data_IF_797716948257
#
_entry.id   IF_797716948257
#
_cell.length_a   1.000
_cell.length_b   1.000
_cell.length_c   1.000
_cell.angle_alpha   90.00
_cell.angle_beta   90.00
_cell.angle_gamma   90.00
#
_symmetry.space_group_name_H-M   'P 1'
#
loop_
_entity.id
_entity.type
_entity.pdbx_description
1 polymer ?
#
# COMPACT_ATOMS: atom_id res chain seq x y z
N UNK A 1 11.18 -10.36 9.65
CA UNK A 1 9.66 -9.49 9.30
C UNK A 1 9.97 -8.10 10.45
N UNK A 2 9.64 -6.93 9.54
CA UNK A 2 9.62 -5.55 9.98
C UNK A 2 8.49 -5.86 11.09
N UNK A 3 9.14 -6.13 12.46
CA UNK A 3 7.68 -6.10 13.61
C UNK A 3 7.49 -4.76 13.87
N UNK A 4 6.48 -3.95 13.68
CA UNK A 4 6.35 -2.91 14.13
C UNK A 4 5.56 -2.63 15.68
N UNK A 5 5.97 -1.79 16.35
CA UNK A 5 5.32 -2.32 17.47
C UNK A 5 3.74 -1.46 17.43
N UNK A 6 2.69 -2.64 17.75
CA UNK A 6 1.34 -2.16 18.38
C UNK A 6 0.79 -0.72 18.60
N UNK A 7 0.90 0.04 17.66
CA UNK A 7 0.57 1.73 18.28
C UNK A 7 -0.77 1.28 18.69
N UNK A 8 -1.42 1.88 19.73
CA UNK A 8 -3.10 2.39 19.51
C UNK A 8 -3.21 2.92 18.14
N UNK A 9 -4.69 2.40 18.14
CA UNK A 9 -5.44 2.78 16.42
C UNK A 9 -5.62 3.95 16.58
N UNK A 10 -6.04 5.06 17.32
CA UNK A 10 -6.12 6.13 17.63
C UNK A 10 -4.92 7.08 17.02
N UNK A 11 -3.31 6.60 17.83
CA UNK A 11 -2.58 7.22 17.42
C UNK A 11 -2.27 7.08 15.77
N UNK A 12 -1.95 5.83 15.29
CA UNK A 12 -2.23 5.17 13.66
C UNK A 12 -3.07 6.40 12.97
N UNK A 13 -4.22 7.04 13.34
CA UNK A 13 -4.83 8.26 12.84
C UNK A 13 -3.75 9.25 12.05
N UNK A 14 -3.13 9.96 13.51
CA UNK A 14 -2.31 10.99 13.66
C UNK A 14 -0.56 10.47 12.53
N UNK A 15 -0.44 9.83 12.49
CA UNK A 15 1.33 9.69 12.08
C UNK A 15 0.82 9.83 10.14
N UNK A 16 1.61 10.93 10.31
CA UNK A 16 2.14 11.73 8.63
C UNK A 16 2.77 11.01 8.20
N UNK A 17 4.18 10.78 8.73
CA UNK A 17 5.46 10.13 8.28
C UNK A 17 4.95 8.23 7.68
N UNK A 18 5.23 8.38 6.34
CA UNK A 18 4.49 7.20 5.82
C UNK A 18 3.63 7.24 5.21
N UNK A 19 2.52 7.91 5.86
CA UNK A 19 1.32 8.14 5.30
C UNK A 19 1.34 8.72 3.51
N UNK A 20 -0.64 8.08 3.60
CA UNK A 20 -0.81 9.18 1.90
C UNK A 20 -1.44 10.38 2.15
N UNK A 21 -1.53 10.48 3.42
CA UNK A 21 -2.42 11.50 3.64
C UNK A 21 -1.55 13.19 2.69
N UNK A 22 -0.09 13.28 2.88
CA UNK A 22 0.83 13.94 2.33
C UNK A 22 0.77 14.09 0.62
N UNK A 23 0.49 12.90 0.23
CA UNK A 23 0.18 12.66 -1.11
C UNK A 23 -1.09 13.38 -1.68
N UNK A 24 -2.19 13.44 -1.21
CA UNK A 24 -3.08 13.48 -1.42
C UNK A 24 -3.80 14.88 -0.61
N UNK A 25 -3.25 15.70 0.10
CA UNK A 25 -3.37 16.97 1.00
C UNK A 25 -3.70 17.66 0.05
N UNK A 26 -2.93 18.03 -1.23
CA UNK A 26 -3.54 19.23 -2.08
C UNK A 26 -4.89 18.98 -3.04
N UNK A 27 -5.57 17.53 -3.44
CA UNK A 27 -6.47 17.34 -3.57
C UNK A 27 -7.54 17.34 -2.57
N UNK A 28 -7.31 17.08 -1.57
CA UNK A 28 -8.44 16.79 -0.12
C UNK A 28 -8.23 18.84 -0.25
N UNK A 29 -7.81 19.66 0.19
CA UNK A 29 -8.10 20.66 0.28
C UNK A 29 -8.60 21.33 -0.74
N UNK A 30 -8.33 21.39 -1.65
CA UNK A 30 -9.02 21.60 -3.62
C UNK A 30 -10.46 21.35 -2.92
N UNK A 31 -10.87 20.13 -2.66
CA UNK A 31 -12.69 19.95 -2.70
C UNK A 31 -12.93 20.48 -1.62
N UNK A 32 -12.16 21.16 -0.65
CA UNK A 32 -12.28 21.48 0.69
C UNK A 32 -13.00 22.77 0.63
N UNK A 33 -11.98 23.42 -0.22
CA UNK A 33 -12.08 25.14 -0.68
C UNK A 33 -13.43 24.86 -1.60
N UNK A 34 -13.83 24.16 -2.44
CA UNK A 34 -14.92 24.03 -3.19
C UNK A 34 -15.98 23.91 -2.39
N UNK A 35 -16.18 22.84 -1.92
CA UNK A 35 -17.58 22.30 -0.74
C UNK A 35 -17.88 24.08 0.09
N UNK A 36 -16.66 24.54 0.51
CA UNK A 36 -17.18 25.44 1.57
C UNK A 36 -17.47 26.60 0.54
N UNK A 37 -16.74 27.08 -0.23
CA UNK A 37 -17.55 27.78 -1.70
C UNK A 37 -18.53 28.15 -1.88
N UNK A 38 -19.38 26.90 -2.17
CA UNK A 38 -20.97 26.35 -2.80
C UNK A 38 -21.58 26.25 -1.13
N UNK A 39 -21.42 26.00 -0.17
CA UNK A 39 -21.81 26.21 1.01
C UNK A 39 -22.14 27.57 1.64
N UNK A 40 -20.99 28.63 1.24
CA UNK A 40 -21.35 29.62 1.73
C UNK A 40 -21.91 30.78 0.20
N UNK A 41 -22.25 30.34 -0.79
CA UNK A 41 -23.29 30.81 -1.29
C UNK A 41 -24.37 30.23 -1.62
N UNK A 42 -24.41 29.31 -0.90
CA UNK A 42 -26.13 29.18 -0.44
C UNK A 42 -26.32 28.43 -1.28
N UNK A 43 -25.66 27.75 -2.64
CA UNK A 43 -26.25 26.89 -3.62
C UNK A 43 -26.42 28.10 -4.30
N UNK A 44 -26.35 29.53 -4.73
CA UNK A 44 -26.42 30.31 -5.69
C UNK A 44 -25.20 30.26 -6.31
N UNK A 45 -24.74 29.97 -7.87
CA UNK A 45 -24.18 30.34 -8.40
C UNK A 45 -24.37 30.77 -9.47
N UNK A 46 -23.60 32.75 -9.75
CA UNK A 46 -23.75 33.43 -10.47
C UNK A 46 -25.40 33.52 -10.52
N UNK A 47 -26.14 33.98 -9.33
CA UNK A 47 -27.68 34.47 -9.46
C UNK A 47 -28.21 32.94 -9.90
N UNK A 48 -28.10 32.03 -10.21
CA UNK A 48 -28.98 30.79 -10.37
C UNK A 48 -28.73 29.78 -9.49
N UNK A 49 -29.92 29.18 -9.03
CA UNK A 49 -29.75 27.79 -8.16
C UNK A 49 -29.88 26.81 -8.84
N UNK A 50 -28.67 26.19 -8.65
CA UNK A 50 -28.10 24.72 -9.51
C UNK A 50 -28.63 23.60 -8.59
N UNK A 51 -29.84 22.98 -8.94
CA UNK A 51 -30.78 21.74 -8.48
C UNK A 51 -29.67 21.05 -8.79
N UNK A 52 -28.52 20.31 -7.73
CA UNK A 52 -28.15 18.94 -8.48
C UNK A 52 -28.67 18.24 -7.10
N UNK A 53 -29.08 17.14 -7.92
CA UNK A 53 -29.63 15.91 -6.77
C UNK A 53 -28.74 14.71 -6.26
N UNK A 54 -28.61 14.13 -5.25
CA UNK A 54 -27.51 13.62 -4.64
C UNK A 54 -27.04 11.96 -5.67
N UNK A 55 -28.61 11.67 -6.12
CA UNK A 55 -28.80 10.05 -6.96
C UNK A 55 -27.32 9.96 -7.71
N UNK A 56 -27.71 10.76 -8.84
CA UNK A 56 -26.25 10.05 -9.86
C UNK A 56 -24.88 10.33 -9.55
N UNK A 57 -24.95 10.66 -8.21
CA UNK A 57 -23.66 10.98 -7.15
C UNK A 57 -23.18 9.58 -6.04
N UNK A 58 -24.47 8.60 -5.84
CA UNK A 58 -24.34 7.69 -5.47
C UNK A 58 -24.40 6.52 -5.78
N UNK A 59 -24.75 6.88 -7.37
CA UNK A 59 -24.89 5.58 -7.78
C UNK A 59 -22.83 5.40 -8.59
N UNK A 60 -22.84 6.74 -8.75
CA UNK A 60 -21.02 6.33 -9.53
C UNK A 60 -20.40 6.10 -7.90
N UNK A 61 -20.55 6.63 -6.82
CA UNK A 61 -19.41 6.54 -5.80
C UNK A 61 -20.43 4.81 -5.82
N UNK A 62 -20.69 4.09 -5.23
CA UNK A 62 -20.77 2.70 -5.49
C UNK A 62 -19.96 2.20 -6.37
N UNK A 63 -20.23 2.30 -7.54
CA UNK A 63 -19.57 1.84 -9.02
C UNK A 63 -18.09 2.24 -8.51
N UNK A 64 -17.44 3.25 -7.75
CA UNK A 64 -16.02 3.37 -7.91
C UNK A 64 -15.54 2.85 -6.27
N UNK A 65 -16.82 2.40 -5.67
CA UNK A 65 -16.01 1.73 -4.32
C UNK A 65 -15.92 -0.17 -4.77
N UNK A 66 -16.72 -0.46 -5.53
CA UNK A 66 -16.59 -1.90 -5.65
C UNK A 66 -15.70 -1.79 -6.23
N UNK A 67 -15.02 -1.43 -7.70
CA UNK A 67 -14.13 -1.07 -8.01
C UNK A 67 -12.48 -0.85 -7.76
N UNK A 68 -13.00 -0.36 -6.70
CA UNK A 68 -11.57 0.33 -5.83
C UNK A 68 -11.32 -1.13 -4.41
N UNK A 69 -12.04 -1.57 -4.44
CA UNK A 69 -12.38 -3.14 -3.53
C UNK A 69 -11.40 -4.19 -4.28
N UNK A 70 -12.15 -5.04 -5.56
CA UNK A 70 -11.38 -5.11 -6.60
C UNK A 70 -9.59 -4.73 -6.75
N UNK A 71 -9.81 -3.47 -7.30
CA UNK A 71 -8.36 -2.71 -7.32
C UNK A 71 -6.63 -3.25 -6.14
N UNK A 72 -7.67 -2.85 -4.90
CA UNK A 72 -6.85 -3.01 -3.85
C UNK A 72 -6.56 -4.50 -3.11
N UNK A 73 -7.55 -5.18 -3.65
CA UNK A 73 -7.23 -7.12 -3.42
C UNK A 73 -6.31 -7.59 -4.40
N UNK A 74 -6.32 -6.93 -5.57
CA UNK A 74 -5.23 -7.63 -6.65
C UNK A 74 -4.09 -6.82 -6.23
N UNK A 75 -3.97 -5.14 -6.06
CA UNK A 75 -2.78 -4.67 -5.52
C UNK A 75 -2.31 -5.26 -4.53
N UNK A 76 -2.61 -5.74 -3.35
CA UNK A 76 -2.58 -6.35 -1.72
C UNK A 76 -2.16 -7.97 -2.26
N UNK A 77 -2.59 -8.53 -3.15
CA UNK A 77 -2.07 -9.87 -3.05
C UNK A 77 -0.62 -10.00 -4.07
N UNK A 78 -0.52 -9.35 -4.69
CA UNK A 78 0.99 -9.10 -5.77
C UNK A 78 1.98 -8.49 -4.75
N UNK A 79 1.39 -7.70 -3.64
CA UNK A 79 2.46 -7.01 -2.78
C UNK A 79 3.05 -8.26 -2.00
N UNK A 80 1.39 -9.21 -1.38
CA UNK A 80 2.21 -9.92 -0.15
C UNK A 80 2.93 -11.96 -1.48
N UNK A 81 2.59 -11.25 -2.08
CA UNK A 81 3.26 -12.67 -3.28
C UNK A 81 4.87 -12.38 -3.17
N UNK A 82 5.00 -11.13 -3.75
CA UNK A 82 6.45 -10.61 -3.26
C UNK A 82 6.93 -10.80 -2.48
N UNK A 83 6.37 -10.57 -1.46
CA UNK A 83 7.51 -10.63 0.36
C UNK A 83 7.25 -12.67 0.42
N UNK A 84 6.41 -12.82 -0.03
CA UNK A 84 6.57 -14.61 -0.01
C UNK A 84 7.92 -14.77 -0.56
N UNK A 85 7.73 -14.80 -2.29
CA UNK A 85 8.91 -15.02 -2.87
C UNK A 85 10.30 -14.69 -2.58
N UNK A 86 10.22 -13.54 -1.80
CA UNK A 86 11.69 -13.15 -1.32
C UNK A 86 11.73 -14.07 0.25
N UNK A 87 10.80 -14.50 0.62
CA UNK A 87 11.08 -15.28 1.70
C UNK A 87 11.55 -16.45 1.30
N UNK A 88 10.95 -17.14 0.40
CA UNK A 88 11.37 -18.18 -0.24
C UNK A 88 12.61 -18.46 -0.42
N UNK A 89 13.05 -17.43 -0.84
CA UNK A 89 14.39 -16.94 -1.56
C UNK A 89 15.29 -17.39 -0.66
N UNK A 90 14.91 -16.47 0.28
CA UNK A 90 16.17 -16.74 1.90
C UNK A 90 16.14 -18.30 2.59
N UNK A 91 15.01 -18.98 2.63
CA UNK A 91 15.06 -20.00 3.13
C UNK A 91 15.71 -20.65 2.21
N UNK A 92 15.27 -21.07 0.73
CA UNK A 92 16.56 -22.01 -0.09
C UNK A 92 17.37 -21.39 -0.06
N UNK A 93 18.30 -20.03 0.15
CA UNK A 93 19.63 -20.31 0.03
C UNK A 93 20.41 -20.51 1.48
N UNK A 94 19.33 -20.76 2.27
CA UNK A 94 19.90 -21.33 3.97
C UNK A 94 20.03 -22.50 3.38
N UNK A 95 18.97 -22.91 2.97
CA UNK A 95 18.73 -25.08 2.50
C UNK A 95 19.96 -25.68 2.09
N UNK A 96 19.99 -24.46 0.97
CA UNK A 96 21.42 -25.09 -0.10
C UNK A 96 22.50 -25.11 0.85
N UNK A 97 22.91 -23.57 1.46
CA UNK A 97 24.21 -23.46 2.13
C UNK A 97 24.03 -24.36 3.40
N UNK A 98 23.46 -24.71 3.93
CA UNK A 98 23.09 -26.20 5.17
C UNK A 98 23.67 -27.26 4.14
N UNK A 99 22.99 -27.52 3.43
CA UNK A 99 22.93 -28.90 2.73
C UNK A 99 25.00 -29.11 1.72
N UNK A 100 25.20 -28.25 1.65
CA UNK A 100 26.24 -27.89 0.95
C UNK A 100 27.85 -28.40 2.34
N UNK A 101 27.28 -27.43 2.70
CA UNK A 101 28.05 -27.22 4.25
C UNK A 101 28.34 -28.91 5.08
N UNK A 102 27.16 -29.89 5.16
CA UNK A 102 26.65 -31.07 5.59
C UNK A 102 27.20 -32.21 5.23
N UNK A 103 26.69 -32.24 3.44
CA UNK A 103 26.88 -33.11 2.70
C UNK A 103 27.77 -33.42 1.62
N UNK A 104 28.85 -32.12 1.77
CA UNK A 104 29.88 -32.32 0.84
C UNK A 104 31.37 -32.63 1.99
N UNK A 105 31.78 -33.77 1.90
CA UNK A 105 33.77 -34.14 2.69
C UNK A 105 34.24 -32.86 2.04
N UNK A 106 34.76 -32.39 3.50
CA UNK A 106 36.06 -31.57 3.20
C UNK A 106 35.61 -30.20 2.31
N UNK A 107 34.81 -29.39 2.67
CA UNK A 107 34.13 -28.14 2.05
C UNK A 107 35.39 -26.86 1.65
N UNK A 108 35.98 -26.89 1.18
CA UNK A 108 37.67 -25.72 1.06
C UNK A 108 36.81 -24.98 0.03
N UNK A 109 36.10 -25.31 -0.83
CA UNK A 109 35.14 -23.54 -1.61
C UNK A 109 33.98 -22.75 -0.78
N UNK A 110 33.95 -23.24 0.39
CA UNK A 110 32.19 -22.87 1.05
C UNK A 110 31.98 -21.64 1.18
N UNK A 111 32.97 -20.78 1.10
CA UNK A 111 32.98 -19.28 1.05
C UNK A 111 32.58 -18.59 -0.81
N UNK A 112 32.60 -19.40 -1.34
CA UNK A 112 32.98 -18.99 -2.86
C UNK A 112 31.22 -19.42 -3.34
N UNK A 113 31.03 -20.60 -2.75
CA UNK A 113 29.60 -21.19 -2.68
C UNK A 113 28.40 -20.10 -2.42
N UNK A 114 28.94 -19.74 -1.33
CA UNK A 114 27.75 -18.68 -0.35
C UNK A 114 28.12 -17.39 -0.87
N UNK A 115 28.88 -16.97 -1.33
CA UNK A 115 29.06 -15.44 -2.29
C UNK A 115 28.36 -15.82 -3.44
N UNK A 116 28.24 -16.89 -4.21
CA UNK A 116 27.32 -17.12 -5.35
C UNK A 116 26.14 -16.79 -4.80
N UNK A 117 25.32 -17.60 -3.69
CA UNK A 117 24.12 -17.62 -3.61
C UNK A 117 23.59 -16.03 -3.26
N UNK A 118 24.41 -15.19 -2.40
CA UNK A 118 24.49 -13.86 -2.00
C UNK A 118 24.47 -13.50 -3.37
N UNK A 119 24.94 -13.09 -4.43
CA UNK A 119 25.33 -12.63 -5.82
C UNK A 119 23.73 -12.26 -6.67
N UNK A 120 23.21 -13.93 -6.32
CA UNK A 120 22.31 -14.10 -6.76
C UNK A 120 20.83 -13.41 -5.86
#
# INVERSE_FOLDING_TARGET
>A
MIVRPRLHWFRMLLVLHGSVLPKIAFQLMLIAAIAAGITLSGGELLGWKVGLTFVPFSLIGIALAIFLGFRNSASYERYWEARKLVGELLNASRSLTRQYLTWVDHPVDARDFVYGIIAF
#
